data_IF_034380154856
#
_entry.id   IF_034380154856
#
_cell.length_a   1.000
_cell.length_b   1.000
_cell.length_c   1.000
_cell.angle_alpha   90.00
_cell.angle_beta   90.00
_cell.angle_gamma   90.00
#
_symmetry.space_group_name_H-M   'P 1'
#
loop_
_entity.id
_entity.type
_entity.pdbx_description
1 polymer ?
#
# COMPACT_ATOMS: atom_id res chain seq x y z
N UNK A 1 11.76 0.90 0.58
CA UNK A 1 11.36 0.05 0.95
C UNK A 1 9.89 0.81 1.54
N UNK A 2 9.28 0.02 2.36
CA UNK A 2 7.66 0.54 3.10
C UNK A 2 7.67 1.02 4.41
N UNK A 3 7.36 1.99 4.45
CA UNK A 3 7.16 2.53 6.13
C UNK A 3 6.92 1.54 6.56
N UNK A 4 7.22 1.28 7.79
CA UNK A 4 6.68 0.26 8.89
C UNK A 4 5.97 0.46 10.01
N UNK A 5 6.03 1.87 9.78
CA UNK A 5 4.81 2.51 10.69
C UNK A 5 3.26 2.27 10.47
N UNK A 6 3.38 2.25 9.18
CA UNK A 6 2.15 2.26 9.10
C UNK A 6 1.11 0.35 8.45
N UNK A 7 0.03 0.19 8.59
CA UNK A 7 -0.18 -0.90 8.60
C UNK A 7 -1.24 -1.08 6.98
N UNK A 8 -1.63 -2.16 6.38
CA UNK A 8 -2.84 -1.86 5.52
C UNK A 8 -4.05 -2.70 5.59
N UNK A 9 -4.94 -2.53 5.27
CA UNK A 9 -6.36 -3.37 4.98
C UNK A 9 -6.76 -3.20 3.96
N UNK A 10 -7.58 -4.21 2.99
CA UNK A 10 -8.52 -3.79 1.63
C UNK A 10 -8.60 -4.97 0.92
N UNK A 11 -9.02 -4.98 0.21
CA UNK A 11 -9.03 -5.83 -1.33
C UNK A 11 -8.78 -4.97 -2.44
N UNK A 12 -8.14 -5.09 -3.54
CA UNK A 12 -7.50 -4.63 -4.55
C UNK A 12 -8.44 -5.65 -6.22
N UNK A 13 -9.39 -4.59 -6.87
CA UNK A 13 -9.24 -5.10 -8.09
C UNK A 13 -8.36 -5.22 -9.38
N UNK A 14 -8.78 -5.98 -10.66
CA UNK A 14 -7.68 -5.85 -11.90
C UNK A 14 -7.69 -4.42 -12.23
N UNK A 15 -8.13 -3.11 -11.45
CA UNK A 15 -7.85 -1.99 -12.28
C UNK A 15 -7.73 -1.07 -11.33
N UNK A 16 -7.06 -1.44 -10.06
CA UNK A 16 -6.11 -0.67 -9.05
C UNK A 16 -7.13 -0.38 -8.06
N UNK A 17 -8.41 -0.41 -8.22
CA UNK A 17 -9.27 -0.38 -6.91
C UNK A 17 -9.39 -0.78 -5.89
N UNK A 18 -9.42 -0.37 -5.11
CA UNK A 18 -9.37 -0.59 -3.69
C UNK A 18 -10.86 -0.77 -3.51
N UNK A 19 -11.42 -1.89 -2.66
CA UNK A 19 -12.46 -2.29 -2.51
C UNK A 19 -13.09 -2.25 -1.08
N UNK A 20 -13.94 -1.96 -0.57
CA UNK A 20 -14.30 -2.90 1.23
C UNK A 20 -14.37 -3.64 1.33
N UNK A 21 -13.44 -3.84 2.80
CA UNK A 21 -13.42 -5.35 3.39
C UNK A 21 -14.52 -5.09 4.77
N UNK A 22 -14.41 -6.68 5.17
CA UNK A 22 -15.28 -7.10 6.55
C UNK A 22 -13.90 -6.67 7.59
N UNK A 23 -14.63 -6.33 8.60
CA UNK A 23 -13.45 -5.90 10.02
C UNK A 23 -12.62 -4.82 10.03
N UNK A 24 -12.64 -3.89 9.29
CA UNK A 24 -12.20 -2.82 9.48
C UNK A 24 -12.22 -2.02 10.81
N UNK A 25 -12.97 -1.94 11.47
CA UNK A 25 -12.71 -1.53 12.58
C UNK A 25 -11.64 -2.66 13.90
N UNK A 26 -11.65 -3.67 14.25
CA UNK A 26 -11.40 -4.69 15.02
C UNK A 26 -9.42 -4.35 14.16
N UNK A 27 -9.64 -4.46 13.05
CA UNK A 27 -8.23 -4.23 12.01
C UNK A 27 -7.45 -2.84 12.48
N UNK A 28 -8.01 -1.83 12.74
CA UNK A 28 -7.54 -0.44 12.80
C UNK A 28 -7.35 -0.93 14.55
N UNK A 29 -8.18 -1.39 15.39
CA UNK A 29 -7.88 -1.40 16.93
C UNK A 29 -6.97 -2.33 17.49
N UNK A 30 -6.95 -3.30 16.79
CA UNK A 30 -5.61 -4.30 17.06
C UNK A 30 -4.10 -3.90 16.79
N UNK A 31 -4.40 -3.61 15.38
CA UNK A 31 -3.37 -2.59 15.29
C UNK A 31 -2.75 -1.41 16.15
N UNK A 32 -3.69 -0.50 16.52
CA UNK A 32 -3.55 0.69 17.55
C UNK A 32 -3.27 -0.10 18.69
N UNK A 33 -3.60 -1.15 19.28
CA UNK A 33 -3.20 -1.76 20.16
C UNK A 33 -1.77 -2.11 20.09
N UNK A 34 -0.97 -2.44 19.55
CA UNK A 34 -0.10 -3.03 19.29
C UNK A 34 0.97 -1.53 19.09
N UNK A 35 0.43 -0.72 18.73
CA UNK A 35 1.24 0.36 18.43
C UNK A 35 1.32 0.62 19.82
N UNK A 36 0.20 1.24 20.57
CA UNK A 36 0.08 1.67 22.40
C UNK A 36 1.66 0.71 22.87
N UNK A 37 1.10 -0.49 22.97
CA UNK A 37 1.83 -1.20 23.77
C UNK A 37 3.99 -1.22 23.46
N UNK A 38 3.77 -0.33 22.13
CA UNK A 38 4.82 -0.43 21.70
C UNK A 38 5.40 1.27 21.86
N UNK A 39 4.88 1.84 22.45
CA UNK A 39 4.71 3.76 22.28
C UNK A 39 4.00 4.05 20.94
N UNK A 40 3.21 4.80 21.13
CA UNK A 40 3.49 5.79 20.33
C UNK A 40 4.21 6.67 19.60
N UNK A 41 4.32 6.49 18.41
CA UNK A 41 5.58 7.77 17.65
C UNK A 41 5.08 8.90 16.94
N UNK A 42 3.55 8.91 17.11
CA UNK A 42 3.29 9.92 15.99
C UNK A 42 2.93 9.99 14.28
N UNK A 43 3.39 8.84 14.00
CA UNK A 43 3.45 8.98 12.08
C UNK A 43 3.06 7.13 12.25
N UNK A 44 2.49 6.48 13.70
CA UNK A 44 1.50 5.02 13.32
C UNK A 44 0.48 5.48 12.40
N UNK A 45 -0.28 4.18 11.75
CA UNK A 45 -1.54 4.64 11.10
C UNK A 45 -1.84 3.04 10.24
N UNK A 46 -3.20 3.12 10.06
CA UNK A 46 -3.73 2.29 8.86
C UNK A 46 -4.20 2.73 7.72
N UNK A 47 -4.09 2.40 6.73
CA UNK A 47 -4.57 2.66 5.39
C UNK A 47 -6.15 1.37 5.39
N UNK A 48 -7.04 2.48 5.06
CA UNK A 48 -8.17 1.40 4.73
C UNK A 48 -8.98 1.58 3.53
N UNK A 49 -9.98 0.96 3.01
CA UNK A 49 -10.72 1.75 1.66
C UNK A 49 -11.52 2.57 2.19
N UNK A 50 -11.27 3.45 1.50
CA UNK A 50 -12.46 5.06 1.32
C UNK A 50 -13.80 4.66 1.48
N UNK A 51 -14.40 3.72 0.62
CA UNK A 51 -15.35 2.87 1.02
C UNK A 51 -15.94 2.05 2.39
N UNK A 52 -14.84 2.29 3.23
CA UNK A 52 -15.20 1.76 4.71
C UNK A 52 -15.11 2.97 5.48
N UNK A 53 -15.53 3.78 5.42
CA UNK A 53 -14.75 5.35 5.98
C UNK A 53 -16.50 5.37 6.93
N UNK A 54 -17.40 5.39 6.01
CA UNK A 54 -19.07 5.85 6.51
C UNK A 54 -19.07 4.60 7.29
N UNK A 55 -18.51 3.57 7.89
CA UNK A 55 -18.95 2.68 8.42
C UNK A 55 -18.02 2.71 9.67
N UNK A 56 -17.33 3.29 9.73
CA UNK A 56 -16.20 2.99 10.95
C UNK A 56 -16.63 3.61 12.39
N UNK A 57 -16.67 2.36 13.68
CA UNK A 57 -16.87 3.02 14.81
C UNK A 57 -15.88 2.41 15.38
N UNK A 58 -14.81 3.21 15.96
CA UNK A 58 -13.63 3.27 16.66
C UNK A 58 -14.12 3.47 18.09
N UNK A 59 -13.11 2.50 19.07
CA UNK A 59 -13.07 2.77 20.01
C UNK A 59 -13.24 4.26 20.77
N UNK A 60 -13.21 4.77 21.58
CA UNK A 60 -12.82 6.09 21.93
C UNK A 60 -11.32 6.18 22.09
N UNK A 61 -10.61 5.48 22.83
CA UNK A 61 -9.13 6.01 23.10
C UNK A 61 -8.66 5.91 21.40
N UNK A 62 -8.73 5.42 20.58
CA UNK A 62 -8.36 5.06 18.74
C UNK A 62 -8.57 6.59 18.59
N UNK A 63 -10.19 6.52 18.19
CA UNK A 63 -10.43 8.33 18.42
C UNK A 63 -9.91 9.30 19.09
N UNK A 64 -9.65 9.43 20.25
CA UNK A 64 -8.32 10.37 21.07
C UNK A 64 -7.38 10.61 20.15
N UNK A 65 -6.33 9.25 19.97
CA UNK A 65 -5.29 9.28 19.27
C UNK A 65 -5.09 9.85 18.18
N UNK A 66 -6.28 9.97 17.92
CA UNK A 66 -6.28 10.07 16.12
C UNK A 66 -6.28 11.58 16.37
N UNK A 67 -7.74 12.42 17.12
CA UNK A 67 -7.50 13.69 17.18
C UNK A 67 -5.97 14.42 17.93
N UNK A 68 -5.57 13.86 18.50
CA UNK A 68 -4.48 13.78 18.92
C UNK A 68 -3.05 14.29 17.95
N UNK A 69 -3.18 13.27 17.09
CA UNK A 69 -2.24 13.58 16.07
C UNK A 69 -1.32 12.36 16.34
N UNK A 70 -1.88 11.64 17.51
CA UNK A 70 -0.39 10.43 17.98
C UNK A 70 -0.99 9.20 16.89
N UNK A 71 -1.52 9.13 16.25
CA UNK A 71 -2.25 7.86 15.32
C UNK A 71 -3.06 8.57 14.27
N UNK A 72 -2.88 7.76 12.82
CA UNK A 72 -3.28 7.78 11.79
C UNK A 72 -4.40 6.85 11.24
N UNK A 73 -5.53 7.04 10.37
CA UNK A 73 -5.98 6.85 9.35
C UNK A 73 -5.86 7.07 8.21
N UNK A 74 -5.68 6.15 7.56
CA UNK A 74 -5.74 6.79 5.88
C UNK A 74 -6.84 6.15 4.90
N UNK A 75 -7.49 7.21 4.12
CA UNK A 75 -9.00 6.47 3.10
C UNK A 75 -8.17 6.60 1.78
N UNK A 76 -8.27 5.47 1.52
CA UNK A 76 -7.61 5.44 -0.06
C UNK A 76 -8.60 4.43 -0.76
N UNK A 77 -8.29 5.02 -2.36
CA UNK A 77 -9.44 4.44 -3.27
C UNK A 77 -8.84 3.64 -4.18
N UNK A 78 -7.76 4.00 -4.52
CA UNK A 78 -6.50 3.51 -5.48
C UNK A 78 -5.40 2.87 -5.04
N UNK A 79 -4.44 1.46 -5.56
CA UNK A 79 -3.07 1.38 -4.96
C UNK A 79 -2.41 2.20 -5.07
N UNK A 80 -2.59 3.22 -6.47
CA UNK A 80 -1.25 4.34 -6.39
C UNK A 80 -1.42 5.19 -5.17
N UNK A 81 -2.72 5.42 -5.02
CA UNK A 81 -2.48 6.54 -3.50
C UNK A 81 -1.74 5.31 -2.05
N UNK A 82 -2.05 4.09 -2.35
CA UNK A 82 -1.61 4.06 -1.10
C UNK A 82 -0.04 3.21 -1.05
N UNK A 83 0.39 2.94 -2.22
CA UNK A 83 1.77 2.71 -2.89
C UNK A 83 2.50 4.54 -2.32
N UNK A 84 1.76 6.08 -2.76
CA UNK A 84 2.76 6.76 -2.39
C UNK A 84 2.64 7.20 -0.88
N UNK A 85 2.06 6.66 0.06
CA UNK A 85 1.78 6.93 1.71
C UNK A 85 3.23 6.07 2.01
N UNK A 86 2.52 4.79 1.64
CA UNK A 86 3.40 3.29 2.02
C UNK A 86 4.84 3.63 2.02
N UNK A 87 5.42 4.29 0.87
CA UNK A 87 6.77 4.62 0.24
C UNK A 87 7.30 5.91 0.41
N UNK A 88 6.70 7.08 -0.10
CA UNK A 88 6.65 8.09 0.00
C UNK A 88 7.00 8.47 -0.88
N UNK A 89 7.37 7.31 -2.08
CA UNK A 89 7.39 8.34 -3.92
C UNK A 89 6.09 8.38 -4.13
N UNK A 90 6.42 9.01 -5.62
CA UNK A 90 5.19 9.19 -6.53
C UNK A 90 4.81 7.64 -6.97
N UNK A 91 3.63 7.31 -7.48
CA UNK A 91 3.03 6.07 -8.04
C UNK A 91 3.58 6.61 -9.63
N UNK A 92 3.35 7.30 -9.72
CA UNK A 92 3.16 7.50 -11.75
C UNK A 92 1.83 7.29 -12.47
N UNK A 93 1.50 7.64 -13.65
CA UNK A 93 0.55 7.84 -14.42
C UNK A 93 0.79 7.51 -15.47
N UNK A 94 0.21 6.44 -16.63
CA UNK A 94 0.98 6.56 -17.66
C UNK A 94 0.93 7.55 -18.37
N UNK A 95 1.82 8.46 -19.08
CA UNK A 95 1.49 9.23 -19.87
C UNK A 95 0.66 8.82 -21.44
N UNK A 96 0.33 9.80 -22.46
CA UNK A 96 -0.15 9.66 -23.61
C UNK A 96 0.51 8.99 -24.51
N UNK A 97 1.87 8.48 -24.36
CA UNK A 97 2.93 7.39 -24.80
C UNK A 97 2.95 6.03 -24.47
N UNK A 98 2.08 5.61 -23.58
CA UNK A 98 1.90 4.29 -22.80
C UNK A 98 2.55 4.25 -21.89
N UNK A 99 3.44 5.07 -21.28
CA UNK A 99 4.83 4.74 -20.74
C UNK A 99 4.66 5.85 -19.41
N UNK A 100 5.32 5.29 -18.48
CA UNK A 100 5.26 5.64 -17.06
C UNK A 100 6.34 6.71 -16.64
N UNK A 101 6.39 7.99 -16.01
CA UNK A 101 6.95 8.84 -15.74
C UNK A 101 8.16 8.13 -15.41
N UNK A 102 9.89 8.63 -16.02
CA UNK A 102 11.31 8.29 -14.78
C UNK A 102 10.98 8.37 -13.86
N UNK A 103 11.25 7.61 -12.91
CA UNK A 103 11.91 7.95 -11.35
C UNK A 103 10.50 7.42 -10.55
N UNK A 104 9.44 7.45 -11.46
CA UNK A 104 8.30 6.99 -10.40
C UNK A 104 8.51 5.16 -9.98
N UNK A 105 7.32 5.21 -9.29
CA UNK A 105 6.99 3.75 -8.07
C UNK A 105 6.88 2.90 -9.54
N UNK A 106 5.82 3.44 -10.19
CA UNK A 106 5.24 2.39 -11.27
C UNK A 106 6.36 2.19 -12.45
N UNK A 107 6.96 3.33 -12.41
CA UNK A 107 8.25 2.91 -13.25
C UNK A 107 9.17 1.95 -13.19
N UNK A 108 9.49 2.12 -11.65
CA UNK A 108 10.93 0.93 -11.42
C UNK A 108 10.61 0.09 -11.28
N UNK A 109 8.76 -0.40 -11.03
CA UNK A 109 8.12 -1.86 -10.91
C UNK A 109 8.37 -2.49 -12.62
N UNK A 110 7.85 -1.57 -13.52
CA UNK A 110 7.78 -2.20 -14.89
C UNK A 110 8.90 -2.26 -15.52
N UNK A 111 10.06 -1.74 -15.05
CA UNK A 111 11.50 -1.62 -15.07
C UNK A 111 12.12 -3.33 -14.55
N UNK A 112 11.46 -3.40 -13.38
CA UNK A 112 12.18 -4.82 -12.68
C UNK A 112 11.34 -6.07 -13.36
N UNK A 113 10.05 -5.84 -13.56
CA UNK A 113 9.50 -7.41 -14.43
C UNK A 113 9.96 -7.20 -15.79
N UNK A 114 10.54 -6.54 -16.51
CA UNK A 114 11.14 -6.65 -17.66
C UNK A 114 12.12 -7.72 -17.20
N UNK A 115 13.02 -6.79 -16.54
CA UNK A 115 14.07 -7.31 -16.62
C UNK A 115 14.27 -8.92 -15.84
N UNK A 116 13.39 -9.12 -15.05
CA UNK A 116 12.89 -10.47 -14.45
C UNK A 116 12.54 -11.54 -15.85
N UNK A 117 11.51 -11.05 -17.08
CA UNK A 117 10.99 -11.74 -17.96
C UNK A 117 12.30 -12.01 -19.01
N UNK A 118 12.96 -11.33 -19.17
CA UNK A 118 14.94 -11.05 -20.06
C UNK A 118 15.93 -12.15 -19.47
N UNK A 119 15.49 -12.39 -18.00
CA UNK A 119 16.55 -13.00 -16.98
C UNK A 119 16.09 -14.74 -17.21
N UNK A 120 14.55 -14.96 -17.23
CA UNK A 120 13.62 -15.99 -17.49
C UNK A 120 13.89 -16.77 -19.09
N UNK A 121 13.69 -15.74 -19.96
CA UNK A 121 14.11 -16.13 -21.58
C UNK A 121 15.24 -16.86 -21.80
N UNK A 122 16.56 -15.72 -21.23
CA UNK A 122 18.26 -16.36 -21.47
C UNK A 122 18.54 -17.41 -20.24
N UNK A 123 17.67 -17.49 -19.41
CA UNK A 123 17.42 -19.55 -18.36
C UNK A 123 17.46 -20.39 -19.57
N UNK A 124 16.21 -20.14 -20.08
CA UNK A 124 15.21 -21.01 -21.20
C UNK A 124 16.14 -21.58 -21.83
N UNK A 125 16.91 -20.87 -23.05
CA UNK A 125 17.54 -20.88 -24.29
C UNK A 125 19.08 -21.34 -23.74
N UNK A 126 19.98 -21.37 -22.46
CA UNK A 126 21.11 -21.62 -21.85
C UNK A 126 20.73 -23.23 -21.61
N UNK A 127 19.45 -23.85 -21.39
CA UNK A 127 19.18 -25.04 -21.26
C UNK A 127 18.62 -25.92 -22.58
N UNK A 128 18.78 -25.76 -23.62
CA UNK A 128 18.33 -25.89 -24.95
C UNK A 128 19.70 -26.60 -25.50
N UNK A 129 21.05 -25.57 -25.44
CA UNK A 129 22.04 -25.38 -25.69
C UNK A 129 22.74 -26.54 -24.97
N UNK A 130 22.52 -27.00 -24.09
CA UNK A 130 23.11 -28.52 -22.91
C UNK A 130 22.09 -29.30 -23.46
N UNK A 131 21.03 -29.92 -23.85
CA UNK A 131 20.38 -30.90 -24.31
C UNK A 131 20.47 -31.48 -25.81
#
# INVERSE_FOLDING_TARGET
PIKQSLAVTGSVNQHGQVQAIGGANEKIEGFFDICEARGLTGDQGVLIPQSNVKHLMLRRDVVEAVEAGDFHVYAVSTIDEGIELLTGMESGERGEDGNYPEGTFNYRVEQRLQQLAERREAFGESGEEEA
#
